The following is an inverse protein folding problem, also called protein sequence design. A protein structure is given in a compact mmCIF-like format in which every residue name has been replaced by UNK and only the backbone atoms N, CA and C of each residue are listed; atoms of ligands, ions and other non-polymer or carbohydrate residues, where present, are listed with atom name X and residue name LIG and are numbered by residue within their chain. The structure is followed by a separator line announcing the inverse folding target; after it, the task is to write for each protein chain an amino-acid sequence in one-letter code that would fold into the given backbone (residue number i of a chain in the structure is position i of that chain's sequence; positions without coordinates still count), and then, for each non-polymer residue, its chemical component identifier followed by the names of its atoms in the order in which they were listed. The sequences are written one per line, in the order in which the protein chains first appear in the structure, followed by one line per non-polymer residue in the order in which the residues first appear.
data_IF_238007814764
#
_entry.id   IF_238007814764
#
_cell.length_a   1.000
_cell.length_b   1.000
_cell.length_c   1.000
_cell.angle_alpha   90.00
_cell.angle_beta   90.00
_cell.angle_gamma   90.00
#
_symmetry.space_group_name_H-M   'P 1'
#
loop_
_entity.id
_entity.type
_entity.pdbx_description
1 polymer ?
#
# COMPACT_ATOMS: atom_id res chain seq x y z
N UNK A 1 8.30 5.53 24.72
CA UNK A 1 7.46 4.39 23.81
C UNK A 1 5.91 5.27 23.78
N UNK A 2 4.90 4.75 23.27
CA UNK A 2 3.66 5.43 23.05
C UNK A 2 3.57 6.73 23.90
N UNK A 3 3.36 6.35 25.55
CA UNK A 3 2.68 7.06 26.17
C UNK A 3 3.52 8.70 25.87
N UNK A 4 4.62 9.27 25.54
CA UNK A 4 5.13 10.49 25.27
C UNK A 4 4.89 11.01 24.02
N UNK A 5 4.20 9.53 22.91
CA UNK A 5 3.53 10.53 21.90
C UNK A 5 2.02 10.61 22.24
N UNK A 6 1.30 9.82 22.81
CA UNK A 6 0.17 10.09 23.27
C UNK A 6 0.00 11.89 23.92
N UNK A 7 0.85 12.08 25.10
CA UNK A 7 1.44 12.91 25.99
C UNK A 7 1.63 14.53 24.81
N UNK A 8 2.52 14.06 24.35
CA UNK A 8 2.76 15.45 22.82
C UNK A 8 1.46 15.69 21.72
N UNK A 9 1.18 14.74 21.49
CA UNK A 9 -0.14 14.55 20.66
C UNK A 9 -1.69 15.32 21.31
N UNK A 10 -1.81 15.12 22.37
CA UNK A 10 -2.91 15.70 23.30
C UNK A 10 -2.51 16.91 23.69
N UNK A 11 -0.87 16.97 24.39
CA UNK A 11 -0.48 18.47 24.60
C UNK A 11 -1.40 19.49 23.39
N UNK A 12 -0.57 19.20 21.95
CA UNK A 12 -1.26 20.11 20.85
C UNK A 12 -3.06 19.86 20.37
N UNK A 13 -3.19 19.07 20.30
CA UNK A 13 -4.62 18.72 20.22
C UNK A 13 -5.44 19.63 21.10
N UNK A 14 -4.96 19.92 22.54
CA UNK A 14 -6.05 20.59 23.36
C UNK A 14 -5.69 22.10 23.15
N UNK A 15 -4.20 22.53 22.39
CA UNK A 15 -4.05 24.13 22.49
C UNK A 15 -4.98 23.88 20.96
N UNK A 16 -4.76 23.36 20.04
CA UNK A 16 -5.82 23.60 18.67
C UNK A 16 -6.94 23.46 18.71
N UNK A 17 -7.88 22.18 19.31
CA UNK A 17 -8.87 21.59 19.21
C UNK A 17 -9.92 21.81 20.34
N UNK A 18 -9.28 21.66 21.47
CA UNK A 18 -9.66 21.65 22.36
C UNK A 18 -10.09 20.01 23.05
N UNK A 19 -9.24 19.05 22.26
CA UNK A 19 -9.63 17.86 22.68
C UNK A 19 -8.86 16.72 23.03
N UNK A 20 -8.53 15.61 23.88
CA UNK A 20 -7.43 15.07 24.33
C UNK A 20 -7.21 13.68 23.20
N UNK A 21 -5.95 13.21 22.64
CA UNK A 21 -6.21 11.92 21.54
C UNK A 21 -5.33 10.81 22.18
N UNK A 22 -5.96 9.38 22.15
CA UNK A 22 -5.14 8.91 22.23
C UNK A 22 -5.03 7.39 20.98
N UNK A 23 -3.95 7.70 20.75
CA UNK A 23 -3.35 6.83 19.73
C UNK A 23 -3.35 5.18 20.34
N UNK A 24 -4.03 4.08 19.74
CA UNK A 24 -3.87 3.47 19.87
C UNK A 24 -3.21 2.44 18.61
N UNK A 25 -1.98 1.07 18.94
CA UNK A 25 -1.06 1.03 18.10
C UNK A 25 -1.54 -0.15 18.49
N UNK A 26 -2.18 -1.18 17.44
CA UNK A 26 -2.38 -2.54 17.05
C UNK A 26 -1.72 -3.11 15.72
N UNK A 27 -1.28 -4.25 16.26
CA UNK A 27 -0.26 -5.23 15.55
C UNK A 27 -1.06 -5.52 14.29
N UNK A 28 0.18 -5.24 12.67
CA UNK A 28 -0.63 -5.36 11.17
C UNK A 28 -1.36 -6.44 11.05
N UNK A 29 -0.54 -7.43 11.85
CA UNK A 29 -1.56 -8.94 11.43
C UNK A 29 -2.21 -9.15 12.03
N UNK A 30 -2.70 -8.40 13.44
CA UNK A 30 -3.93 -8.64 14.29
C UNK A 30 -4.88 -7.37 13.90
N UNK A 31 -4.30 -6.14 12.59
CA UNK A 31 -5.26 -5.04 12.44
C UNK A 31 -6.81 -5.23 11.74
N UNK A 32 -7.01 -5.79 10.99
CA UNK A 32 -7.69 -6.51 10.05
C UNK A 32 -9.12 -7.02 11.03
N UNK A 33 -9.35 -7.82 11.80
CA UNK A 33 -9.87 -8.74 12.58
C UNK A 33 -10.13 -7.74 13.94
N UNK A 34 -8.98 -7.08 14.58
CA UNK A 34 -9.24 -6.28 15.79
C UNK A 34 -10.35 -5.04 15.37
N UNK A 35 -9.91 -4.21 14.52
CA UNK A 35 -10.69 -3.01 14.09
C UNK A 35 -11.98 -3.75 13.35
N UNK A 36 -12.23 -4.61 13.15
CA UNK A 36 -13.51 -5.01 12.94
C UNK A 36 -14.64 -5.25 14.14
N UNK A 37 -13.87 -6.17 14.67
CA UNK A 37 -14.31 -6.09 16.42
C UNK A 37 -14.93 -5.01 17.20
N UNK A 38 -13.67 -3.68 17.29
CA UNK A 38 -14.07 -2.66 17.87
C UNK A 38 -14.84 -2.22 16.90
N UNK A 39 -15.37 -1.72 15.57
CA UNK A 39 -16.27 -0.79 14.93
C UNK A 39 -17.72 -1.66 14.90
N UNK A 40 -17.38 -2.81 15.53
CA UNK A 40 -19.01 -3.83 15.07
C UNK A 40 -19.29 -3.91 16.53
N UNK A 41 -18.34 -3.57 17.28
CA UNK A 41 -18.94 -3.77 19.27
C UNK A 41 -19.18 -2.25 19.58
N UNK A 42 -19.55 -1.26 18.59
CA UNK A 42 -19.65 0.19 19.05
C UNK A 42 -18.43 0.94 20.03
N UNK A 43 -17.17 0.31 20.05
CA UNK A 43 -16.24 0.61 20.87
C UNK A 43 -16.19 1.84 19.83
N UNK A 44 -15.65 3.19 20.56
CA UNK A 44 -15.18 4.28 19.84
C UNK A 44 -13.70 4.68 19.48
N UNK A 45 -14.21 4.53 18.05
CA UNK A 45 -12.99 4.84 17.18
C UNK A 45 -13.21 6.26 16.40
N UNK A 46 -12.63 7.25 16.42
CA UNK A 46 -12.93 8.19 16.11
C UNK A 46 -12.02 8.66 14.16
N UNK A 47 -10.97 7.82 14.66
CA UNK A 47 -9.74 7.87 13.07
C UNK A 47 -9.37 6.51 12.89
N UNK A 48 -9.34 5.91 12.05
CA UNK A 48 -8.79 4.74 11.85
C UNK A 48 -8.42 4.46 10.45
N UNK A 49 -7.76 3.44 9.97
CA UNK A 49 -6.98 3.07 8.71
C UNK A 49 -8.20 2.58 7.79
N UNK A 50 -8.66 2.16 6.92
CA UNK A 50 -9.79 1.66 6.19
C UNK A 50 -8.85 0.11 5.54
N UNK A 51 -7.43 -0.07 5.56
CA UNK A 51 -6.67 -0.71 4.69
C UNK A 51 -7.20 -2.52 5.37
N UNK A 52 -7.05 -2.44 6.56
CA UNK A 52 -7.54 -4.00 7.10
C UNK A 52 -9.32 -4.38 7.06
N UNK A 53 -10.06 -3.46 7.32
CA UNK A 53 -11.46 -4.36 7.29
C UNK A 53 -12.11 -3.94 6.18
N UNK A 54 -10.92 -2.94 5.27
CA UNK A 54 -11.74 -2.91 3.94
C UNK A 54 -12.46 -1.44 3.57
N UNK A 55 -12.52 -0.68 2.54
CA UNK A 55 -13.00 0.52 2.62
C UNK A 55 -14.57 0.42 2.20
N UNK A 56 -15.24 -0.59 1.68
CA UNK A 56 -16.11 -0.56 1.06
C UNK A 56 -17.00 -1.47 2.19
N UNK A 57 -16.50 -2.18 2.92
CA UNK A 57 -17.59 -2.71 3.96
C UNK A 57 -17.52 -2.14 5.36
N UNK A 58 -16.54 -0.83 5.47
CA UNK A 58 -17.05 0.01 6.39
C UNK A 58 -18.08 0.84 6.07
N UNK A 59 -18.18 1.69 4.51
CA UNK A 59 -19.15 2.37 3.84
C UNK A 59 -20.75 1.49 4.11
N UNK A 60 -20.75 0.28 3.81
CA UNK A 60 -21.69 -0.20 3.41
C UNK A 60 -22.16 -0.88 4.96
N UNK A 61 -21.33 -0.65 6.32
CA UNK A 61 -21.81 -0.93 7.58
C UNK A 61 -22.05 0.18 8.72
N UNK A 62 -22.01 1.80 7.80
CA UNK A 62 -22.02 2.52 8.42
C UNK A 62 -20.84 3.37 9.49
N UNK A 63 -19.58 2.50 9.46
CA UNK A 63 -18.55 2.79 10.20
C UNK A 63 -17.83 4.09 9.90
N UNK A 64 -18.33 4.78 8.47
CA UNK A 64 -17.28 5.95 8.38
C UNK A 64 -18.37 6.92 7.87
N UNK A 65 -17.77 8.15 8.15
CA UNK A 65 -18.84 9.07 8.04
C UNK A 65 -19.08 9.57 6.86
N UNK A 66 -20.44 10.47 6.50
CA UNK A 66 -20.94 11.26 5.20
C UNK A 66 -20.13 12.86 5.29
N UNK A 67 -18.97 12.47 4.73
CA UNK A 67 -17.39 14.09 4.36
C UNK A 67 -18.61 15.30 4.36
N UNK A 68 -19.81 14.69 3.45
CA UNK A 68 -20.98 15.79 2.87
C UNK A 68 -21.99 15.99 3.70
N UNK A 69 -21.78 15.44 4.57
CA UNK A 69 -23.47 15.60 5.59
C UNK A 69 -22.93 17.13 6.10
N UNK A 70 -24.35 18.27 6.01
CA UNK A 70 -23.95 19.59 7.15
C UNK A 70 -22.77 20.48 6.47
N UNK A 71 -22.53 20.00 5.27
CA UNK A 71 -20.86 20.66 4.36
C UNK A 71 -19.59 20.60 5.94
N UNK A 72 -19.70 19.24 5.94
CA UNK A 72 -18.59 19.15 6.61
C UNK A 72 -16.61 18.93 6.21
N UNK A 73 -16.96 18.56 4.97
CA UNK A 73 -15.93 18.43 4.26
C UNK A 73 -15.42 20.05 3.70
N UNK A 74 -16.66 21.05 3.36
CA UNK A 74 -16.06 21.89 3.03
C UNK A 74 -15.81 23.04 4.32
N UNK A 75 -16.69 23.10 5.54
CA UNK A 75 -15.81 23.68 6.35
C UNK A 75 -14.63 23.62 6.98
N UNK A 76 -14.13 22.53 7.25
CA UNK A 76 -13.16 21.95 7.73
C UNK A 76 -12.05 21.12 7.51
N UNK A 77 -12.74 20.64 6.07
CA UNK A 77 -11.56 19.59 5.03
C UNK A 77 -10.78 20.37 4.08
N UNK A 78 -10.44 21.79 4.28
CA UNK A 78 -9.65 22.59 3.13
C UNK A 78 -8.28 22.68 3.46
N UNK A 79 -7.02 22.05 4.66
CA UNK A 79 -6.28 21.21 4.42
C UNK A 79 -6.14 19.91 3.86
N UNK A 80 -7.55 19.28 3.29
CA UNK A 80 -7.21 18.08 2.88
C UNK A 80 -7.82 18.34 1.35
N UNK A 81 -8.37 19.24 1.12
CA UNK A 81 -8.79 19.75 -0.09
C UNK A 81 -7.15 20.68 -1.16
N UNK A 82 -6.30 20.81 -0.01
CA UNK A 82 -5.81 21.86 -0.34
C UNK A 82 -4.17 20.94 -0.74
N UNK A 83 -4.45 19.48 -0.23
CA UNK A 83 -2.83 19.18 -0.51
C UNK A 83 -2.94 17.82 -0.87
N UNK A 84 -4.48 17.01 -1.30
CA UNK A 84 -4.76 15.75 -1.72
C UNK A 84 -5.84 16.58 -2.92
N UNK A 85 -5.07 16.02 -4.20
CA UNK A 85 -5.38 16.18 -5.73
C UNK A 85 -6.78 15.38 -5.46
N UNK A 86 -7.93 16.32 -6.18
CA UNK A 86 -9.05 16.22 -6.21
C UNK A 86 -9.39 14.61 -7.06
N UNK A 87 -8.87 14.03 -7.89
CA UNK A 87 -8.88 12.99 -8.66
C UNK A 87 -8.87 11.64 -7.66
N UNK A 88 -7.82 11.96 -6.50
CA UNK A 88 -7.93 10.88 -5.19
C UNK A 88 -8.71 11.11 -4.24
N UNK A 89 -9.43 12.19 -3.85
CA UNK A 89 -10.64 12.66 -3.68
C UNK A 89 -11.84 11.53 -4.21
N UNK A 90 -12.14 12.40 -5.43
CA UNK A 90 -13.19 11.45 -6.39
C UNK A 90 -13.11 9.79 -6.08
N UNK A 91 -11.85 9.34 -6.53
CA UNK A 91 -11.42 7.77 -6.18
C UNK A 91 -12.49 7.18 -4.69
N UNK A 92 -11.61 7.90 -3.79
CA UNK A 92 -12.64 8.06 -2.43
C UNK A 92 -14.40 7.41 -2.51
N UNK A 93 -14.65 8.12 -3.05
CA UNK A 93 -16.56 8.73 -3.76
C UNK A 93 -16.95 6.89 -3.71
N UNK A 94 -18.23 6.94 -3.19
CA UNK A 94 -18.94 5.59 -3.12
C UNK A 94 -20.20 6.26 -3.43
N UNK A 95 -20.63 6.38 -4.40
CA UNK A 95 -21.97 6.49 -5.20
C UNK A 95 -22.12 7.77 -5.04
N UNK A 96 -20.75 8.96 -5.27
CA UNK A 96 -21.23 10.16 -5.36
C UNK A 96 -20.62 10.93 -3.65
N UNK A 97 -20.78 10.20 -3.44
CA UNK A 97 -20.42 10.91 -1.48
C UNK A 97 -18.96 10.08 -1.14
N UNK A 98 -18.07 10.70 -0.37
CA UNK A 98 -17.10 11.29 0.22
C UNK A 98 -17.47 10.85 2.14
N UNK A 99 -16.82 8.93 2.02
CA UNK A 99 -16.22 8.67 2.99
C UNK A 99 -15.62 8.36 3.90
N UNK A 100 -14.28 9.24 3.29
CA UNK A 100 -12.71 8.91 3.81
C UNK A 100 -11.79 9.49 3.06
N UNK A 101 -10.81 10.09 3.39
CA UNK A 101 -9.79 10.51 2.53
C UNK A 101 -9.08 9.89 2.36
N UNK A 102 -7.46 9.54 1.11
CA UNK A 102 -6.44 8.98 0.67
C UNK A 102 -5.57 9.47 1.61
N UNK A 103 -4.43 8.35 2.06
CA UNK A 103 -3.20 8.96 2.66
C UNK A 103 -2.41 9.64 1.43
N UNK A 104 -1.89 10.44 1.79
CA UNK A 104 -1.00 11.57 1.17
C UNK A 104 0.53 10.25 0.70
N UNK A 105 0.68 9.65 -0.08
CA UNK A 105 1.87 9.42 -0.22
C UNK A 105 2.66 9.38 -2.21
N UNK A 106 3.58 9.28 -1.92
CA UNK A 106 4.32 9.11 -3.40
C UNK A 106 3.44 7.98 -4.37
N UNK A 107 2.48 8.26 -5.03
CA UNK A 107 1.74 6.99 -6.04
C UNK A 107 2.10 7.15 -7.45
N UNK A 108 2.31 6.37 -7.88
CA UNK A 108 3.02 5.79 -9.29
C UNK A 108 4.47 5.52 -9.11
N UNK A 109 5.11 5.41 -8.09
CA UNK A 109 5.94 5.40 -7.52
C UNK A 109 5.92 3.44 -7.73
N UNK A 110 6.39 2.45 -8.02
CA UNK A 110 6.17 1.07 -7.96
C UNK A 110 7.97 0.68 -8.89
N UNK A 111 8.40 0.01 -8.36
CA UNK A 111 9.37 -0.42 -8.54
C UNK A 111 9.82 -1.83 -7.93
N UNK A 112 9.26 -2.52 -9.23
CA UNK A 112 9.42 -4.04 -8.78
C UNK A 112 10.98 -4.65 -8.81
N UNK A 113 11.37 -5.69 -7.93
CA UNK A 113 12.54 -6.05 -8.01
C UNK A 113 12.55 -7.47 -7.35
N UNK A 114 13.44 -8.55 -7.98
CA UNK A 114 13.73 -9.97 -7.20
C UNK A 114 14.83 -9.38 -6.78
N UNK A 115 14.85 -9.93 -5.62
CA UNK A 115 16.22 -9.92 -4.26
C UNK A 115 16.54 -10.95 -4.86
N UNK A 116 17.65 -11.46 -4.73
CA UNK A 116 18.68 -12.61 -5.55
C UNK A 116 20.04 -12.34 -3.96
N UNK A 117 20.25 -13.54 -3.11
CA UNK A 117 21.37 -13.75 -2.41
C UNK A 117 22.67 -13.24 -2.99
N UNK A 118 23.62 -12.53 -2.84
CA UNK A 118 24.72 -12.32 -3.40
C UNK A 118 25.91 -13.65 -3.81
N UNK A 119 25.64 -14.79 -2.44
CA UNK A 119 26.20 -15.76 -2.69
C UNK A 119 25.52 -16.46 -3.66
N UNK A 120 24.77 -16.58 -4.18
CA UNK A 120 23.83 -17.57 -5.06
C UNK A 120 24.13 -16.92 -6.72
N UNK A 121 24.14 -15.75 -6.99
CA UNK A 121 24.45 -14.95 -7.47
C UNK A 121 26.27 -15.58 -8.42
N UNK A 122 27.09 -15.67 -7.13
CA UNK A 122 28.80 -15.85 -6.97
C UNK A 122 28.63 -17.58 -7.53
N UNK A 123 27.98 -18.07 -7.15
CA UNK A 123 27.51 -19.75 -7.39
C UNK A 123 27.54 -20.11 -8.76
N UNK A 124 26.86 -19.34 -9.59
CA UNK A 124 26.45 -19.09 -10.98
C UNK A 124 27.20 -18.53 -11.69
N UNK A 125 28.27 -17.51 -11.04
CA UNK A 125 29.03 -16.85 -12.16
C UNK A 125 28.33 -15.24 -12.23
N UNK A 126 27.35 -14.76 -12.02
CA UNK A 126 26.23 -13.95 -12.56
C UNK A 126 27.06 -12.81 -12.13
N UNK A 127 27.48 -11.98 -13.05
CA UNK A 127 28.54 -11.27 -13.14
C UNK A 127 27.40 -9.62 -12.81
N UNK A 128 26.90 -9.41 -11.64
CA UNK A 128 26.12 -8.32 -11.40
C UNK A 128 26.72 -6.77 -11.75
N UNK A 129 28.13 -6.92 -11.60
CA UNK A 129 28.08 -5.18 -11.82
C UNK A 129 28.42 -5.12 -13.85
N UNK A 130 28.77 -6.32 -14.12
CA UNK A 130 28.36 -6.08 -15.91
C UNK A 130 27.01 -5.89 -16.16
N UNK A 131 25.84 -5.99 -15.17
CA UNK A 131 24.65 -6.06 -16.10
C UNK A 131 24.25 -4.12 -16.10
N UNK A 132 23.45 -4.55 -17.12
CA UNK A 132 22.51 -3.08 -17.88
C UNK A 132 22.09 -2.40 -16.44
N UNK A 133 21.96 -1.24 -15.94
CA UNK A 133 21.77 -0.69 -14.67
C UNK A 133 20.70 -0.02 -15.19
N UNK A 134 19.26 0.44 -14.58
CA UNK A 134 18.13 1.52 -14.32
C UNK A 134 18.79 2.83 -13.26
N UNK A 135 17.96 3.82 -13.58
CA UNK A 135 18.81 4.67 -12.90
C UNK A 135 18.32 4.92 -11.62
N UNK A 136 17.94 3.75 -11.04
CA UNK A 136 17.87 3.70 -9.27
C UNK A 136 18.99 2.66 -9.12
N UNK A 137 20.06 2.15 -10.48
CA UNK A 137 20.92 1.35 -9.98
C UNK A 137 20.73 0.00 -9.85
N UNK A 138 19.66 -0.80 -10.21
CA UNK A 138 19.41 -1.90 -10.50
C UNK A 138 19.58 -2.52 -11.62
N UNK A 139 20.02 -4.02 -11.43
CA UNK A 139 19.97 -4.80 -13.03
C UNK A 139 18.56 -4.92 -13.50
N UNK A 140 19.17 -4.55 -14.78
CA UNK A 140 17.52 -4.61 -15.80
C UNK A 140 17.61 -5.78 -16.35
N UNK A 141 16.78 -6.52 -16.15
CA UNK A 141 16.38 -8.35 -16.45
C UNK A 141 15.36 -8.59 -16.92
N UNK A 142 14.94 -9.00 -18.33
CA UNK A 142 13.63 -9.53 -18.33
C UNK A 142 13.34 -10.98 -17.54
N UNK A 143 12.37 -11.15 -17.86
CA UNK A 143 11.60 -12.68 -17.45
C UNK A 143 12.66 -14.05 -18.11
N UNK A 144 12.69 -13.76 -19.18
CA UNK A 144 13.63 -15.08 -19.94
C UNK A 144 15.18 -15.29 -18.89
N UNK A 145 15.91 -13.72 -18.62
CA UNK A 145 17.11 -13.64 -17.82
C UNK A 145 17.18 -14.49 -16.24
N UNK A 146 16.11 -14.05 -15.89
CA UNK A 146 15.64 -14.24 -14.42
C UNK A 146 15.34 -15.87 -14.38
N UNK A 147 14.25 -16.93 -15.65
CA UNK A 147 14.25 -18.18 -15.65
C UNK A 147 15.61 -18.79 -15.62
N UNK A 148 16.59 -17.91 -16.16
CA UNK A 148 17.84 -18.55 -16.57
C UNK A 148 18.42 -19.06 -15.02
N UNK A 149 18.50 -17.63 -14.71
CA UNK A 149 19.13 -17.52 -13.12
C UNK A 149 18.92 -18.25 -12.20
N UNK A 150 17.51 -18.87 -12.40
CA UNK A 150 16.54 -19.76 -11.35
C UNK A 150 17.25 -21.39 -11.49
N UNK A 151 17.07 -21.23 -13.28
CA UNK A 151 17.80 -22.70 -13.52
C UNK A 151 18.86 -22.79 -12.50
N UNK A 152 19.84 -21.95 -12.97
CA UNK A 152 21.16 -22.35 -12.77
C UNK A 152 21.31 -21.95 -11.60
N UNK A 153 20.69 -21.66 -10.53
CA UNK A 153 20.65 -21.66 -9.15
C UNK A 153 19.91 -22.89 -8.38
N UNK A 154 19.03 -23.56 -9.13
CA UNK A 154 18.44 -24.88 -8.81
C UNK A 154 19.57 -25.96 -9.06
N UNK A 155 19.97 -25.77 -9.91
CA UNK A 155 21.46 -26.77 -10.53
C UNK A 155 22.38 -27.01 -9.68
N UNK A 156 22.62 -25.43 -9.28
CA UNK A 156 23.98 -25.49 -8.45
C UNK A 156 23.48 -25.72 -6.42
N UNK A 157 22.01 -25.90 -6.07
CA UNK A 157 21.81 -25.57 -4.89
C UNK A 157 20.10 -26.61 -5.52
N UNK A 158 20.19 -27.77 -5.76
CA UNK A 158 19.24 -28.45 -5.96
C UNK A 158 17.97 -28.91 -4.77
N UNK A 159 18.42 -28.91 -3.85
CA UNK A 159 17.65 -29.05 -2.16
C UNK A 159 17.22 -27.67 -1.82
N UNK A 160 17.03 -26.65 -2.32
CA UNK A 160 16.63 -25.16 -2.23
C UNK A 160 15.70 -24.81 -3.12
N UNK A 161 14.49 -23.78 -2.62
CA UNK A 161 13.68 -22.76 -3.26
C UNK A 161 14.46 -22.05 -3.72
N UNK A 162 14.37 -21.66 -5.39
CA UNK A 162 14.63 -20.92 -5.44
C UNK A 162 13.91 -19.42 -5.66
N UNK A 163 12.67 -19.46 -5.48
CA UNK A 163 11.57 -17.92 -4.92
C UNK A 163 11.20 -18.49 -3.70
N UNK A 164 11.02 -17.83 -2.98
CA UNK A 164 9.71 -17.45 -1.96
C UNK A 164 8.56 -16.29 -2.34
N UNK A 165 7.64 -17.00 -2.60
CA UNK A 165 6.43 -15.48 -2.61
C UNK A 165 5.27 -15.89 -1.97
N UNK A 166 4.91 -14.76 -1.22
CA UNK A 166 3.58 -14.74 -0.80
C UNK A 166 2.21 -15.70 -1.17
N UNK A 167 1.19 -16.38 -0.61
CA UNK A 167 0.51 -16.85 -0.81
C UNK A 167 -0.67 -16.44 -2.27
N UNK A 168 -1.02 -14.80 -1.97
CA UNK A 168 -1.81 -14.24 -2.82
C UNK A 168 -0.60 -12.99 -4.49
N UNK A 169 0.58 -13.17 -4.19
CA UNK A 169 1.04 -12.66 -4.95
C UNK A 169 0.90 -12.69 -6.19
N UNK A 170 1.23 -13.92 -6.66
CA UNK A 170 0.80 -14.56 -8.19
C UNK A 170 -0.63 -14.37 -8.59
N UNK A 171 -1.44 -14.31 -7.95
CA UNK A 171 -3.14 -14.18 -8.29
C UNK A 171 -3.77 -13.38 -8.28
N UNK A 172 -2.58 -11.72 -7.79
CA UNK A 172 -3.27 -10.58 -8.13
C UNK A 172 -2.34 -9.56 -8.40
N UNK A 173 -1.67 -10.65 -9.52
CA UNK A 173 -1.06 -9.80 -10.71
C UNK A 173 -0.25 -8.79 -10.52
N UNK A 174 0.64 -8.57 -9.09
CA UNK A 174 1.35 -7.77 -8.37
C UNK A 174 2.85 -7.97 -8.94
N UNK A 175 3.62 -9.17 -8.87
CA UNK A 175 4.76 -9.39 -9.36
C UNK A 175 4.86 -9.56 -10.58
N UNK A 176 4.05 -10.96 -11.15
CA UNK A 176 4.32 -11.29 -11.90
C UNK A 176 4.10 -10.24 -13.37
N UNK A 177 3.25 -9.49 -12.92
CA UNK A 177 2.70 -8.33 -14.47
C UNK A 177 3.79 -7.26 -14.49
N UNK A 178 4.72 -6.70 -13.29
CA UNK A 178 5.47 -5.78 -13.50
C UNK A 178 6.78 -6.18 -13.72
N UNK A 179 7.26 -7.38 -13.96
CA UNK A 179 8.63 -8.26 -14.71
C UNK A 179 8.42 -8.26 -15.88
N UNK A 180 9.11 -7.42 -16.94
CA UNK A 180 9.11 -7.74 -18.35
C UNK A 180 8.47 -6.75 -19.48
N UNK A 181 7.87 -5.84 -18.46
CA UNK A 181 7.02 -3.95 -19.20
C UNK A 181 5.84 -4.58 -20.22
N UNK A 182 5.56 -5.58 -20.46
CA UNK A 182 4.03 -6.02 -21.14
C UNK A 182 3.01 -6.44 -20.75
N UNK A 183 2.78 -5.46 -20.09
CA UNK A 183 1.24 -5.71 -19.53
C UNK A 183 0.60 -6.19 -20.56
N UNK A 184 -0.43 -7.60 -20.64
CA UNK A 184 -0.99 -7.91 -22.16
C UNK A 184 -2.24 -6.87 -22.34
N UNK A 185 -1.61 -5.69 -22.90
CA UNK A 185 -2.69 -5.01 -23.57
C UNK A 185 -3.23 -3.92 -22.44
N UNK A 186 -2.76 -4.08 -20.96
CA UNK A 186 -3.53 -3.69 -19.88
C UNK A 186 -2.73 -2.05 -19.47
N UNK A 187 -3.46 -1.04 -19.55
CA UNK A 187 -2.62 0.23 -19.43
C UNK A 187 -3.45 0.61 -17.73
N UNK A 188 -2.65 0.59 -16.62
CA UNK A 188 -3.05 1.42 -15.68
C UNK A 188 -2.63 3.05 -15.67
N UNK A 189 -4.33 3.42 -15.67
CA UNK A 189 -4.21 4.89 -15.32
C UNK A 189 -3.32 5.12 -14.24
N UNK A 190 -2.06 6.01 -14.06
CA UNK A 190 -1.07 6.11 -12.99
C UNK A 190 -1.95 7.11 -11.87
N UNK A 191 -2.80 7.54 -12.54
CA UNK A 191 -3.23 8.65 -11.77
C UNK A 191 -4.46 8.25 -10.35
N UNK A 192 -5.23 7.26 -10.96
CA UNK A 192 -6.40 6.86 -10.14
C UNK A 192 -5.70 5.21 -9.74
N UNK A 193 -4.69 4.53 -10.21
CA UNK A 193 -4.62 3.11 -9.85
C UNK A 193 -5.48 1.90 -10.30
N UNK A 194 -6.67 2.86 -10.81
CA UNK A 194 -7.66 1.74 -11.00
C UNK A 194 -8.27 1.63 -12.21
N UNK A 195 -7.87 2.64 -13.39
CA UNK A 195 -8.24 2.47 -14.47
C UNK A 195 -7.60 1.36 -15.27
N UNK A 196 -7.83 0.55 -15.77
CA UNK A 196 -7.10 -0.82 -16.67
C UNK A 196 -8.14 -0.28 -17.73
N UNK A 197 -7.28 0.21 -18.93
CA UNK A 197 -7.65 -0.08 -20.38
C UNK A 197 -7.02 -1.25 -21.62
N UNK A 198 -7.76 -1.60 -22.15
CA UNK A 198 -7.64 -2.84 -22.97
C UNK A 198 -6.93 -2.41 -24.13
#
# INVERSE_FOLDING_TARGET
GIDRINEALSEHTRETLGVDVELMIIDSAAYSEDMKLMLSSGEQVDIFSTCGPGYMTCVNNGYTLDFEEDDLFQTYGEGIQEKVRAEYLDACRVGGVLYGAPPIKDYAIQTSAVCIGQEYLDAIGYDYDAAEKDDLGYAKVDWDEINKIFAQIHEAFPDKYVMAIQDNELTQGSTVDNIGGDYYGTLLDPVNSLKIEN
#
